data_IF_882260268146
#
_entry.id   IF_882260268146
#
_cell.length_a   1.000
_cell.length_b   1.000
_cell.length_c   1.000
_cell.angle_alpha   90.00
_cell.angle_beta   90.00
_cell.angle_gamma   90.00
#
_symmetry.space_group_name_H-M   'P 1'
#
loop_
_entity.id
_entity.type
_entity.pdbx_description
1 polymer ?
#
# COMPACT_ATOMS: atom_id res chain seq x y z
N UNK A 1 11.33 23.16 11.94
CA UNK A 1 9.69 22.47 12.03
C UNK A 1 9.49 22.64 10.23
N UNK A 2 10.04 22.93 9.32
CA UNK A 2 9.23 22.90 7.96
C UNK A 2 9.81 21.64 7.20
N UNK A 3 10.47 20.65 7.47
CA UNK A 3 11.06 19.79 6.32
C UNK A 3 10.18 18.23 6.38
N UNK A 4 9.54 17.82 7.28
CA UNK A 4 8.45 17.14 7.44
C UNK A 4 7.11 17.12 6.91
N UNK A 5 6.79 18.31 7.24
CA UNK A 5 5.14 18.76 5.99
C UNK A 5 5.53 18.84 4.67
N UNK A 6 6.72 19.04 3.93
CA UNK A 6 7.05 19.45 3.09
C UNK A 6 7.21 17.58 2.27
N UNK A 7 8.12 16.58 2.90
CA UNK A 7 8.45 15.69 2.67
C UNK A 7 6.87 14.78 2.22
N UNK A 8 6.38 14.59 3.43
CA UNK A 8 4.88 13.94 3.65
C UNK A 8 3.64 14.34 2.59
N UNK A 9 3.98 15.33 2.42
CA UNK A 9 2.92 16.49 1.07
C UNK A 9 3.51 15.20 0.03
N UNK A 10 4.84 14.96 -0.30
CA UNK A 10 5.52 14.81 -1.39
C UNK A 10 5.06 13.04 -1.34
N UNK A 11 5.21 12.40 -0.30
CA UNK A 11 4.89 10.93 -0.32
C UNK A 11 3.19 10.67 0.11
N UNK A 12 2.45 11.73 0.36
CA UNK A 12 0.88 11.00 0.34
C UNK A 12 0.77 11.03 -0.97
N UNK A 13 -0.35 9.68 -1.13
CA UNK A 13 -0.72 9.15 -2.52
C UNK A 13 -2.27 8.14 -2.05
N UNK A 14 -2.97 7.83 -3.13
CA UNK A 14 -3.81 7.21 -2.80
C UNK A 14 -3.48 5.38 -2.49
N UNK A 15 -4.07 4.74 -1.82
CA UNK A 15 -4.33 3.11 -1.36
C UNK A 15 -4.16 2.42 -3.17
N UNK A 16 -4.28 2.73 -3.95
CA UNK A 16 -4.57 2.33 -4.95
C UNK A 16 -3.03 2.58 -5.42
N UNK A 17 -2.80 3.55 -5.68
CA UNK A 17 -1.27 4.37 -6.51
C UNK A 17 0.18 3.44 -5.35
N UNK A 18 -0.18 3.65 -4.12
CA UNK A 18 1.09 2.88 -3.12
C UNK A 18 1.04 1.53 -3.43
N UNK A 19 -0.10 0.52 -3.25
CA UNK A 19 0.18 -0.57 -3.88
C UNK A 19 0.43 -1.01 -5.38
N UNK A 20 0.36 -0.10 -5.89
CA UNK A 20 0.63 -0.57 -7.48
C UNK A 20 2.07 -0.95 -7.33
N UNK A 21 2.95 -0.18 -6.47
CA UNK A 21 4.25 -0.33 -6.59
C UNK A 21 4.63 -2.01 -6.32
N UNK A 22 3.81 -2.54 -5.72
CA UNK A 22 4.28 -4.40 -5.08
C UNK A 22 3.98 -4.77 -6.30
N UNK A 23 4.87 -5.79 -6.58
CA UNK A 23 5.01 -6.99 -7.57
C UNK A 23 5.33 -8.42 -7.12
N UNK A 24 4.73 -8.86 -8.26
CA UNK A 24 4.49 -10.48 -8.09
C UNK A 24 6.17 -11.29 -7.75
N UNK A 25 5.50 -12.13 -6.25
CA UNK A 25 6.63 -12.96 -5.88
C UNK A 25 7.54 -11.71 -5.19
N UNK A 26 7.25 -10.78 -4.46
CA UNK A 26 7.30 -9.83 -3.44
C UNK A 26 6.76 -10.36 -2.20
N UNK A 27 7.41 -10.09 -0.61
CA UNK A 27 6.93 -11.08 0.50
C UNK A 27 6.21 -9.41 0.97
N UNK A 28 4.94 -9.96 1.45
CA UNK A 28 4.18 -8.82 2.14
C UNK A 28 4.27 -8.74 3.60
N UNK A 29 4.29 -8.01 4.33
CA UNK A 29 4.53 -8.06 5.93
C UNK A 29 3.55 -6.71 6.12
N UNK A 30 2.71 -6.86 7.19
CA UNK A 30 1.65 -5.77 7.55
C UNK A 30 2.12 -5.50 9.38
N UNK A 31 1.36 -4.85 9.95
CA UNK A 31 0.92 -4.98 11.44
C UNK A 31 0.01 -5.22 11.83
N UNK A 32 0.02 -6.43 13.10
CA UNK A 32 -0.77 -7.76 13.24
C UNK A 32 -2.36 -7.05 14.21
N UNK A 33 -3.13 -7.54 14.17
CA UNK A 33 -4.32 -7.81 14.89
C UNK A 33 -4.86 -5.51 14.59
N UNK A 34 -4.82 -4.50 15.54
CA UNK A 34 -5.56 -3.63 15.12
C UNK A 34 -4.37 -2.70 14.14
N UNK A 35 -3.30 -3.13 14.17
CA UNK A 35 -2.33 -2.05 13.39
C UNK A 35 -2.15 -2.74 11.51
N UNK A 36 -3.20 -3.55 11.01
CA UNK A 36 -3.29 -3.84 9.91
C UNK A 36 -4.05 -2.64 9.32
N UNK A 37 -3.72 -2.66 8.01
CA UNK A 37 -3.62 -1.25 7.08
C UNK A 37 -5.15 -1.42 6.53
N UNK A 38 -6.23 -1.08 7.01
CA UNK A 38 -7.71 -1.68 6.31
C UNK A 38 -7.44 -1.14 4.71
N UNK A 39 -6.93 0.12 4.17
CA UNK A 39 -7.51 0.46 2.79
C UNK A 39 -6.42 -0.25 1.75
N UNK A 40 -5.18 -0.41 2.45
CA UNK A 40 -3.56 -0.53 1.77
C UNK A 40 -4.30 -2.64 1.23
N UNK A 41 -4.78 -2.77 1.98
CA UNK A 41 -5.07 -4.55 2.26
C UNK A 41 -6.04 -4.77 1.41
N UNK A 42 -7.22 -3.50 0.73
CA UNK A 42 -8.40 -3.71 0.33
C UNK A 42 -7.80 -3.96 -1.14
N UNK A 43 -7.41 -2.44 -1.85
CA UNK A 43 -6.64 -2.24 -2.69
C UNK A 43 -5.77 -3.70 -3.08
N UNK A 44 -4.77 -3.96 -2.29
CA UNK A 44 -4.50 -5.14 -2.85
C UNK A 44 -5.06 -6.42 -3.09
N UNK A 45 -6.44 -7.08 -2.39
CA UNK A 45 -7.68 -7.94 -2.72
C UNK A 45 -7.79 -7.36 -4.32
N UNK A 46 -7.88 -5.76 -4.05
CA UNK A 46 -8.94 -5.73 -5.63
C UNK A 46 -7.67 -5.79 -6.91
N UNK A 47 -6.60 -5.64 -6.48
CA UNK A 47 -5.57 -6.13 -7.73
C UNK A 47 -5.45 -7.51 -7.65
N UNK A 48 -5.33 -8.36 -6.73
CA UNK A 48 -5.39 -10.06 -7.24
C UNK A 48 -6.88 -10.54 -7.35
N UNK A 49 -7.95 -9.88 -7.38
CA UNK A 49 -9.17 -9.91 -8.14
C UNK A 49 -9.25 -9.90 -9.72
N UNK A 50 -8.54 -8.38 -9.80
CA UNK A 50 -8.48 -8.09 -11.10
C UNK A 50 -7.41 -9.46 -12.29
N UNK A 51 -6.60 -10.08 -11.15
CA UNK A 51 -5.53 -10.63 -12.03
C UNK A 51 -4.01 -9.69 -12.09
N UNK A 52 -3.99 -8.57 -11.59
CA UNK A 52 -2.83 -8.03 -12.04
C UNK A 52 -1.91 -8.04 -10.87
N UNK A 53 -1.91 -8.52 -9.74
CA UNK A 53 -0.89 -9.34 -8.33
C UNK A 53 -1.48 -10.66 -8.31
N UNK A 54 0.01 -11.64 -9.18
CA UNK A 54 -0.51 -13.19 -8.99
C UNK A 54 0.62 -13.51 -8.03
N UNK A 55 0.54 -15.06 -7.79
CA UNK A 55 1.43 -15.99 -6.79
C UNK A 55 2.40 -16.19 -7.49
#
# INVERSE_FOLDING_TARGET
>A
MQAYSGEYKRKLTNPADAVGLIKNGDTLIHGMTIAEPPALLSAIADRAEAGDLKR
#
